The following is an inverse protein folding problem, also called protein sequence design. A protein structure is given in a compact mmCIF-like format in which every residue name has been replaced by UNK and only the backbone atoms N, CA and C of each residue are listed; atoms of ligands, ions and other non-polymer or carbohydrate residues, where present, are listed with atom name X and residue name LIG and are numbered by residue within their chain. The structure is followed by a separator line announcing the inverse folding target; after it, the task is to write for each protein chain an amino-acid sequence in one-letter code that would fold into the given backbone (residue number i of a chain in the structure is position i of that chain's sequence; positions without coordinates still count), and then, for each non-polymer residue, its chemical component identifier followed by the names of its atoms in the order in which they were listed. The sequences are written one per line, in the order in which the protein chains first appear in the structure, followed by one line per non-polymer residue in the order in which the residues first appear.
data_IF_438741874942
#
_entry.id   IF_438741874942
#
_cell.length_a   1.000
_cell.length_b   1.000
_cell.length_c   1.000
_cell.angle_alpha   90.00
_cell.angle_beta   90.00
_cell.angle_gamma   90.00
#
_symmetry.space_group_name_H-M   'P 1'
#
loop_
_entity.id
_entity.type
_entity.pdbx_description
1 polymer ?
#
# COMPACT_ATOMS: atom_id res chain seq x y z
N UNK A 1 -38.34 -43.85 -27.31
CA UNK A 1 -37.10 -43.46 -26.61
C UNK A 1 -36.29 -42.82 -27.41
N UNK A 2 -36.33 -41.04 -27.37
CA UNK A 2 -36.12 -40.25 -27.54
C UNK A 2 -34.78 -39.90 -26.78
N UNK A 3 -33.41 -39.91 -27.01
CA UNK A 3 -32.54 -39.21 -26.19
C UNK A 3 -32.39 -38.15 -26.65
N UNK A 4 -32.62 -36.95 -25.06
CA UNK A 4 -32.74 -35.89 -25.46
C UNK A 4 -30.80 -35.49 -25.30
N UNK A 5 -30.93 -34.86 -26.25
CA UNK A 5 -29.15 -34.22 -26.35
C UNK A 5 -29.50 -32.64 -25.23
N UNK A 6 -29.30 -32.67 -24.48
CA UNK A 6 -29.34 -31.30 -23.54
C UNK A 6 -27.88 -30.83 -23.95
N UNK A 7 -27.64 -29.49 -25.04
CA UNK A 7 -26.74 -28.65 -25.01
C UNK A 7 -26.70 -27.81 -24.04
N UNK A 8 -26.38 -27.80 -22.73
CA UNK A 8 -25.97 -26.38 -21.90
C UNK A 8 -24.64 -26.55 -21.51
N UNK A 9 -23.81 -25.81 -22.19
CA UNK A 9 -22.67 -24.64 -22.36
C UNK A 9 -22.23 -24.69 -20.15
N UNK A 10 -21.10 -25.61 -20.48
CA UNK A 10 -20.30 -25.50 -19.05
C UNK A 10 -19.64 -23.73 -19.18
N UNK A 11 -20.14 -23.19 -17.95
CA UNK A 11 -20.00 -22.02 -17.32
C UNK A 11 -18.72 -22.00 -16.61
N UNK A 12 -17.60 -22.01 -17.40
CA UNK A 12 -16.13 -22.10 -17.08
C UNK A 12 -16.30 -20.65 -16.78
N UNK A 13 -16.58 -19.94 -15.29
CA UNK A 13 -16.32 -18.73 -15.11
C UNK A 13 -15.00 -18.93 -15.32
N UNK A 14 -14.18 -17.79 -15.55
CA UNK A 14 -13.09 -17.26 -16.30
C UNK A 14 -13.21 -16.10 -14.75
N UNK A 15 -13.00 -16.62 -13.74
CA UNK A 15 -12.23 -15.79 -12.47
C UNK A 15 -10.40 -15.61 -13.32
N UNK A 16 -10.80 -14.23 -13.55
CA UNK A 16 -9.61 -13.45 -14.23
C UNK A 16 -8.87 -13.61 -12.81
N UNK A 17 -7.79 -13.51 -12.39
CA UNK A 17 -7.07 -13.37 -11.09
C UNK A 17 -7.62 -11.54 -11.57
N UNK A 18 -8.36 -11.33 -10.05
CA UNK A 18 -8.28 -10.15 -9.37
C UNK A 18 -6.99 -9.45 -9.19
N UNK A 19 -6.34 -8.91 -9.89
CA UNK A 19 -5.21 -7.58 -9.71
C UNK A 19 -6.17 -6.76 -9.22
N UNK A 20 -6.54 -6.39 -8.04
CA UNK A 20 -7.16 -5.50 -7.82
C UNK A 20 -6.11 -4.25 -7.82
N UNK A 21 -7.12 -3.42 -9.06
CA UNK A 21 -6.42 -2.08 -9.37
C UNK A 21 -6.27 -1.45 -7.79
N UNK A 22 -4.71 -1.80 -7.32
CA UNK A 22 -4.62 -1.00 -6.36
C UNK A 22 -4.36 0.69 -6.99
N UNK A 23 -5.42 1.28 -5.81
CA UNK A 23 -5.68 2.87 -6.32
C UNK A 23 -4.11 3.05 -6.32
N UNK A 24 -4.15 4.65 -7.08
CA UNK A 24 -2.56 5.07 -7.13
C UNK A 24 -2.56 6.11 -5.55
N UNK A 25 -1.64 5.98 -5.28
CA UNK A 25 -1.16 7.48 -4.19
C UNK A 25 -1.99 8.46 -4.90
N UNK A 26 -2.39 9.60 -3.93
CA UNK A 26 -3.09 10.55 -4.58
C UNK A 26 -0.89 11.91 -4.51
N UNK A 27 -0.66 11.73 -3.58
CA UNK A 27 0.87 12.06 -2.86
C UNK A 27 1.88 11.26 -3.22
N UNK A 28 3.06 11.51 -2.59
CA UNK A 28 4.22 10.36 -3.06
C UNK A 28 5.48 12.01 -2.74
N UNK A 29 5.88 10.95 -1.33
CA UNK A 29 7.34 11.63 -0.78
C UNK A 29 8.58 10.92 -0.96
N UNK A 30 9.48 11.29 -0.99
CA UNK A 30 10.81 10.21 -1.01
C UNK A 30 11.86 11.09 -0.28
N UNK A 31 12.39 10.46 0.47
CA UNK A 31 13.49 11.03 1.25
C UNK A 31 14.45 10.13 1.59
N UNK A 32 15.63 10.61 2.18
CA UNK A 32 16.70 9.43 2.71
C UNK A 32 17.26 10.26 3.87
N UNK A 33 16.95 9.87 5.00
CA UNK A 33 17.26 9.64 6.50
C UNK A 33 18.11 8.91 7.06
N UNK A 34 18.81 8.94 8.13
CA UNK A 34 19.92 8.05 8.92
C UNK A 34 20.30 7.12 7.63
N UNK A 35 20.62 7.64 6.68
CA UNK A 35 20.72 6.08 6.27
C UNK A 35 19.58 5.32 5.33
N UNK A 36 18.85 5.48 5.72
CA UNK A 36 17.46 4.88 4.85
C UNK A 36 16.88 5.47 4.26
N UNK A 37 16.11 4.72 3.16
CA UNK A 37 14.83 5.50 2.55
C UNK A 37 13.48 5.33 2.74
N UNK A 38 13.10 6.35 2.79
CA UNK A 38 12.16 6.88 3.40
C UNK A 38 10.46 7.71 2.08
N UNK A 39 9.75 6.35 2.04
CA UNK A 39 8.81 6.24 0.79
C UNK A 39 7.38 6.92 1.59
N UNK A 40 6.47 7.37 1.74
CA UNK A 40 5.73 8.09 2.30
C UNK A 40 4.75 8.01 0.35
N UNK A 41 3.16 7.49 0.99
CA UNK A 41 2.48 7.40 0.33
C UNK A 41 0.81 7.64 0.65
N UNK A 42 0.02 8.81 0.14
CA UNK A 42 -0.82 9.52 0.50
C UNK A 42 -2.23 8.75 0.01
N UNK A 43 -3.41 8.76 0.49
CA UNK A 43 -4.51 8.25 0.38
C UNK A 43 -4.45 6.53 0.16
N UNK A 44 -3.64 5.99 1.23
CA UNK A 44 -3.05 4.69 0.91
C UNK A 44 -3.43 3.85 2.14
N UNK A 45 -3.55 2.73 1.78
CA UNK A 45 -3.95 1.73 3.01
C UNK A 45 -3.19 0.95 3.19
N UNK A 46 -3.29 0.34 4.21
CA UNK A 46 -2.52 -0.85 5.10
C UNK A 46 -2.55 -1.76 4.37
N UNK A 47 -3.38 -2.33 3.71
CA UNK A 47 -3.70 -3.38 3.01
C UNK A 47 -3.37 -3.21 1.45
N UNK A 48 -3.37 -1.60 0.81
CA UNK A 48 -2.28 -1.57 -0.56
C UNK A 48 -1.37 -2.15 -0.63
N UNK A 49 -0.76 -0.76 0.78
CA UNK A 49 0.73 -0.59 1.07
C UNK A 49 1.31 -2.61 1.37
N UNK A 50 0.69 -3.37 2.33
CA UNK A 50 1.40 -4.44 2.31
C UNK A 50 1.12 -5.73 1.10
N UNK A 51 0.10 -4.94 0.02
CA UNK A 51 0.23 -5.65 -1.00
C UNK A 51 1.21 -5.28 -2.69
N UNK A 52 2.55 -4.57 -1.95
CA UNK A 52 3.39 -3.93 -2.58
C UNK A 52 4.26 -4.35 -2.12
N UNK A 53 4.61 -5.16 -1.02
CA UNK A 53 5.70 -5.81 -0.32
C UNK A 53 6.01 -7.05 -1.40
N UNK A 54 7.09 -7.69 -1.17
CA UNK A 54 7.51 -9.19 -1.51
C UNK A 54 7.04 -9.95 -0.38
N UNK A 55 6.67 -11.51 -0.48
CA UNK A 55 5.41 -11.77 0.45
C UNK A 55 5.97 -12.64 1.02
N UNK A 56 7.37 -12.60 1.32
CA UNK A 56 8.17 -14.11 2.10
C UNK A 56 9.29 -13.11 2.98
N UNK A 57 9.12 -11.62 3.15
CA UNK A 57 8.96 -11.05 3.89
C UNK A 57 9.36 -11.60 5.63
N UNK A 58 9.96 -12.01 6.25
CA UNK A 58 10.03 -12.38 8.36
C UNK A 58 9.22 -11.26 8.71
N UNK A 59 8.72 -11.51 9.40
CA UNK A 59 8.25 -10.36 10.29
C UNK A 59 8.79 -10.47 11.88
N UNK A 60 9.62 -9.41 12.22
CA UNK A 60 10.41 -9.53 13.22
C UNK A 60 9.51 -8.37 14.52
N UNK A 61 8.70 -7.73 14.22
CA UNK A 61 8.06 -7.14 14.98
C UNK A 61 6.41 -6.30 14.27
N UNK A 62 5.33 -6.04 15.28
CA UNK A 62 4.46 -5.85 14.97
C UNK A 62 3.34 -5.02 15.96
N UNK A 63 2.98 -4.13 15.65
CA UNK A 63 2.02 -3.42 16.32
C UNK A 63 0.46 -2.95 15.96
N UNK A 64 -0.51 -3.54 16.27
CA UNK A 64 -1.77 -3.37 15.56
C UNK A 64 -2.64 -2.93 16.50
N UNK A 65 -3.84 -2.01 16.03
CA UNK A 65 -4.72 -1.09 16.63
C UNK A 65 -6.12 -0.83 15.79
N UNK A 66 -6.93 -1.24 16.24
CA UNK A 66 -8.09 -0.97 15.50
C UNK A 66 -9.40 -0.79 16.77
N UNK A 67 -10.56 -0.62 16.36
CA UNK A 67 -11.88 -0.40 16.82
C UNK A 67 -13.11 -1.28 16.48
N UNK A 68 -12.26 -1.85 15.26
CA UNK A 68 -13.22 -2.86 13.97
C UNK A 68 -12.68 -4.30 14.25
N UNK A 69 -12.72 -4.85 15.36
CA UNK A 69 -12.80 -6.27 15.34
C UNK A 69 -12.91 -6.87 16.38
N UNK A 70 -14.04 -7.89 15.93
CA UNK A 70 -14.73 -8.96 16.67
C UNK A 70 -15.84 -8.54 18.11
N UNK A 71 -16.22 -7.03 17.37
CA UNK A 71 -16.73 -6.25 18.90
C UNK A 71 -16.04 -5.67 19.97
N UNK A 72 -14.72 -5.76 19.88
CA UNK A 72 -13.67 -5.14 20.81
C UNK A 72 -13.74 -3.91 20.79
N UNK A 73 -13.95 -3.28 21.99
CA UNK A 73 -13.63 -1.84 22.46
C UNK A 73 -12.47 -1.14 21.44
N UNK A 74 -11.21 -2.47 22.08
CA UNK A 74 -10.12 -1.81 21.19
C UNK A 74 -9.32 -3.47 21.38
N UNK A 75 -8.87 -3.75 19.86
CA UNK A 75 -8.28 -4.77 19.63
C UNK A 75 -6.71 -4.48 19.19
N UNK A 76 -6.02 -5.43 19.52
CA UNK A 76 -4.09 -5.29 19.85
C UNK A 76 -3.73 -6.53 18.96
N UNK A 77 -2.64 -6.83 18.59
CA UNK A 77 -1.78 -7.67 18.18
C UNK A 77 -1.84 -9.05 18.55
N UNK A 78 -2.27 -9.20 19.78
CA UNK A 78 -2.93 -10.35 20.76
C UNK A 78 -3.86 -10.38 20.13
N UNK A 79 -4.98 -9.94 19.52
CA UNK A 79 -6.12 -10.44 19.51
C UNK A 79 -6.31 -11.45 18.21
N UNK A 80 -5.35 -10.97 17.22
CA UNK A 80 -5.09 -11.30 15.66
C UNK A 80 -4.75 -12.96 15.99
N UNK A 81 -4.50 -13.58 15.02
CA UNK A 81 -3.40 -14.42 14.29
C UNK A 81 -2.02 -14.11 14.64
N UNK A 82 -1.61 -15.18 14.86
CA UNK A 82 -0.08 -14.60 14.83
C UNK A 82 0.70 -14.63 13.23
N UNK A 83 0.99 -13.37 12.52
CA UNK A 83 1.77 -13.62 11.56
C UNK A 83 3.43 -13.59 11.24
N UNK A 84 3.77 -14.54 10.26
CA UNK A 84 5.01 -14.65 10.66
C UNK A 84 5.97 -13.86 9.10
N UNK A 85 4.65 -13.29 8.15
CA UNK A 85 5.70 -13.24 6.75
C UNK A 85 4.51 -12.16 6.40
N UNK A 86 4.50 -11.24 5.78
CA UNK A 86 4.34 -10.03 4.90
C UNK A 86 3.15 -10.64 3.85
N UNK A 87 3.13 -11.81 3.27
CA UNK A 87 2.57 -12.47 2.67
C UNK A 87 1.33 -13.14 3.84
N UNK A 88 1.35 -13.83 4.75
CA UNK A 88 0.24 -14.23 5.55
C UNK A 88 -0.65 -12.77 6.51
N UNK A 89 -0.02 -12.02 6.41
CA UNK A 89 -0.18 -10.89 7.10
C UNK A 89 -1.11 -9.92 6.02
N UNK A 90 -0.70 -9.78 4.68
CA UNK A 90 -1.75 -9.47 3.15
C UNK A 90 -2.67 -10.23 3.49
N UNK A 91 -2.96 -11.89 3.06
CA UNK A 91 -3.48 -12.55 3.14
C UNK A 91 -5.23 -12.36 3.94
N UNK A 92 -4.52 -11.98 5.35
CA UNK A 92 -5.50 -11.65 6.60
C UNK A 92 -6.15 -10.21 5.91
N UNK A 93 -5.36 -9.25 5.57
CA UNK A 93 -5.67 -7.69 5.29
C UNK A 93 -7.03 -8.16 4.00
N UNK A 94 -6.66 -8.52 3.19
CA UNK A 94 -7.60 -9.08 2.10
C UNK A 94 -8.61 -9.67 2.17
N UNK A 95 -8.54 -10.75 3.22
CA UNK A 95 -9.28 -11.55 3.62
C UNK A 95 -10.49 -11.01 4.36
N UNK A 96 -10.21 -9.83 5.07
CA UNK A 96 -10.76 -9.40 6.36
C UNK A 96 -10.75 -7.89 6.10
N UNK A 97 -12.12 -6.90 6.05
CA UNK A 97 -12.03 -6.00 6.30
C UNK A 97 -12.18 -4.93 7.38
N UNK A 98 -10.57 -4.58 8.29
CA UNK A 98 -10.05 -4.31 9.01
C UNK A 98 -9.62 -2.80 9.44
N UNK A 99 -10.34 -1.86 9.65
CA UNK A 99 -9.49 -0.68 9.50
C UNK A 99 -8.43 -0.25 10.61
N UNK A 100 -7.15 -0.09 10.57
CA UNK A 100 -6.58 0.33 11.21
C UNK A 100 -6.47 1.62 12.00
N UNK A 101 -6.48 1.84 13.09
CA UNK A 101 -5.89 3.24 13.40
C UNK A 101 -4.52 3.10 14.18
N UNK A 102 -4.23 1.88 14.16
CA UNK A 102 -2.33 1.70 14.65
C UNK A 102 -2.09 0.45 13.45
N UNK A 103 -1.03 0.54 12.81
CA UNK A 103 -0.73 -0.10 11.81
C UNK A 103 0.91 -0.03 12.09
N UNK A 104 1.92 -1.09 12.55
CA UNK A 104 3.21 -0.65 12.05
C UNK A 104 4.09 -2.50 12.12
N UNK A 105 4.44 -2.50 11.22
CA UNK A 105 5.41 -4.07 11.27
C UNK A 105 6.45 -3.45 10.36
N UNK A 106 7.45 -5.00 11.23
CA UNK A 106 8.96 -4.36 10.76
C UNK A 106 9.44 -5.63 10.12
N UNK A 107 10.17 -5.70 9.26
CA UNK A 107 10.51 -7.03 8.22
C UNK A 107 11.76 -7.11 8.44
N UNK A 108 12.48 -8.07 8.80
CA UNK A 108 13.96 -8.47 8.62
C UNK A 108 14.74 -8.09 7.63
N UNK A 109 15.75 -7.68 7.63
CA UNK A 109 16.34 -7.01 6.60
C UNK A 109 16.24 -6.33 5.58
N UNK A 110 15.12 -5.83 6.37
CA UNK A 110 14.15 -4.92 4.50
C UNK A 110 13.61 -3.48 4.85
N UNK A 111 13.25 -3.07 6.25
CA UNK A 111 12.86 -1.71 6.58
C UNK A 111 11.22 -2.56 7.63
N UNK A 112 10.38 -1.27 7.78
CA UNK A 112 9.03 -1.08 8.17
C UNK A 112 8.53 -0.52 7.04
N UNK A 113 7.06 -0.69 7.05
CA UNK A 113 5.71 -0.20 6.95
C UNK A 113 5.03 0.30 8.14
N UNK A 114 4.55 1.71 8.54
CA UNK A 114 3.65 1.90 9.16
C UNK A 114 2.40 2.96 8.64
N UNK A 115 1.34 2.99 8.84
CA UNK A 115 0.05 3.71 8.29
C UNK A 115 -0.54 4.14 9.59
N UNK A 116 -1.15 5.69 9.54
CA UNK A 116 -1.73 6.69 10.29
C UNK A 116 -3.04 6.63 10.15
N UNK A 117 -4.60 6.12 10.62
CA UNK A 117 -5.60 6.06 9.86
C UNK A 117 -5.99 5.28 8.81
N UNK A 118 -5.10 4.19 8.85
CA UNK A 118 -4.99 3.58 7.22
C UNK A 118 -5.49 4.17 5.90
N UNK A 119 -4.97 5.35 6.47
CA UNK A 119 -5.16 6.55 5.18
C UNK A 119 -3.46 6.94 4.34
N UNK A 120 -2.64 6.54 4.82
CA UNK A 120 -1.01 6.89 4.05
C UNK A 120 -0.43 5.35 5.07
N UNK A 121 0.65 5.30 3.79
CA UNK A 121 1.62 4.39 4.05
C UNK A 121 3.06 5.27 3.99
N UNK A 122 3.58 4.97 5.15
CA UNK A 122 4.96 5.24 5.47
C UNK A 122 6.10 3.87 5.19
N UNK A 123 6.87 3.69 4.27
CA UNK A 123 7.80 2.75 3.85
C UNK A 123 9.20 3.16 4.78
N UNK A 124 9.99 2.49 5.99
CA UNK A 124 11.02 2.93 5.98
C UNK A 124 12.17 1.98 5.53
N UNK A 125 13.15 2.01 4.17
CA UNK A 125 13.55 0.73 3.54
C UNK A 125 15.07 0.85 3.54
N UNK A 126 15.92 -0.03 3.69
CA UNK A 126 17.20 0.00 3.86
C UNK A 126 18.10 -0.46 2.31
N UNK A 127 17.56 -0.69 1.38
CA UNK A 127 18.12 -0.36 0.21
C UNK A 127 16.90 0.28 -0.92
N UNK A 128 18.16 0.74 -1.44
CA UNK A 128 17.02 2.00 -2.66
C UNK A 128 16.51 1.32 -4.22
N UNK A 129 17.13 -0.21 -4.17
CA UNK A 129 16.41 -0.85 -5.06
C UNK A 129 14.67 -1.04 -4.67
N UNK A 130 14.75 -1.48 -3.80
CA UNK A 130 13.63 -1.98 -2.90
C UNK A 130 12.54 -0.70 -2.79
N UNK A 131 12.72 0.49 -2.61
CA UNK A 131 11.73 1.91 -2.76
C UNK A 131 11.62 1.78 -3.76
N UNK A 132 12.68 1.87 -5.25
CA UNK A 132 12.26 2.02 -6.29
C UNK A 132 10.77 0.95 -6.96
N UNK A 133 11.31 -0.20 -6.33
CA UNK A 133 10.41 -1.36 -7.02
C UNK A 133 9.09 -1.03 -6.61
N UNK A 134 9.08 -0.77 -4.98
CA UNK A 134 7.46 0.00 -4.60
C UNK A 134 6.99 1.02 -5.44
N UNK A 135 7.58 1.85 -5.46
CA UNK A 135 6.99 3.38 -6.68
C UNK A 135 6.84 2.91 -7.71
N UNK A 136 7.47 1.77 -8.57
CA UNK A 136 7.04 1.33 -9.87
C UNK A 136 5.27 0.83 -9.60
N UNK A 137 5.55 0.03 -8.41
CA UNK A 137 3.93 -1.14 -8.09
C UNK A 137 3.04 -0.39 -7.82
N UNK A 138 3.26 1.03 -6.87
CA UNK A 138 2.32 1.91 -6.69
C UNK A 138 1.48 2.90 -7.38
N UNK A 139 2.25 3.22 -8.68
CA UNK A 139 2.69 4.45 -9.23
C UNK A 139 1.77 4.23 -11.12
N UNK A 140 0.92 5.11 -11.60
CA UNK A 140 0.29 4.25 -12.69
C UNK A 140 1.68 3.98 -13.39
N UNK A 141 1.48 2.72 -13.98
CA UNK A 141 2.32 2.35 -15.04
C UNK A 141 3.02 3.43 -16.55
N UNK A 142 1.70 4.34 -17.13
CA UNK A 142 2.16 5.29 -18.31
C UNK A 142 2.87 6.39 -17.53
N UNK A 143 2.89 6.96 -16.10
CA UNK A 143 3.57 7.72 -15.48
C UNK A 143 4.36 7.25 -14.67
N UNK A 144 5.22 6.31 -14.30
CA UNK A 144 6.01 5.66 -13.74
C UNK A 144 6.98 5.80 -13.30
N UNK A 145 7.74 6.04 -15.05
CA UNK A 145 9.05 6.63 -14.67
C UNK A 145 9.36 7.76 -15.00
N UNK A 146 8.63 8.99 -15.10
CA UNK A 146 8.41 10.24 -14.84
C UNK A 146 8.24 10.73 -13.19
N UNK A 147 7.77 9.98 -12.10
CA UNK A 147 7.02 9.98 -11.17
C UNK A 147 8.32 9.15 -10.52
N UNK A 148 8.84 8.00 -10.80
CA UNK A 148 10.45 7.82 -10.18
C UNK A 148 11.70 9.01 -10.67
N UNK A 149 11.65 9.38 -11.18
CA UNK A 149 12.29 10.35 -12.57
C UNK A 149 12.43 11.85 -11.03
N UNK A 150 11.23 12.20 -10.98
CA UNK A 150 10.93 13.30 -10.08
C UNK A 150 11.18 13.23 -8.63
N UNK A 151 10.59 12.00 -8.12
CA UNK A 151 10.95 11.79 -6.59
C UNK A 151 12.63 11.93 -6.54
N UNK A 152 13.59 11.18 -6.90
CA UNK A 152 15.10 11.10 -7.24
C UNK A 152 15.35 12.17 -7.28
N UNK A 153 15.17 13.60 -7.89
CA UNK A 153 15.61 14.50 -8.51
C UNK A 153 15.10 15.67 -7.60
N UNK A 154 13.78 15.45 -6.53
CA UNK A 154 13.34 16.38 -5.53
C UNK A 154 12.99 15.74 -4.00
N UNK A 155 14.32 15.14 -3.82
CA UNK A 155 14.06 14.78 -2.51
C UNK A 155 13.43 15.43 -1.57
N UNK A 156 12.41 15.20 -0.31
CA UNK A 156 12.13 15.76 0.63
C UNK A 156 11.18 17.01 0.34
N UNK A 157 10.32 16.48 -1.10
CA UNK A 157 9.16 17.13 -1.72
C UNK A 157 8.03 16.28 -2.09
N UNK A 158 7.19 16.72 -1.62
CA UNK A 158 5.65 16.31 -1.79
C UNK A 158 5.09 16.04 -3.36
N UNK A 159 5.12 14.97 -4.20
CA UNK A 159 4.50 15.35 -5.73
C UNK A 159 3.12 14.40 -5.43
N UNK A 160 1.88 15.10 -6.53
CA UNK A 160 1.10 15.02 -6.73
C UNK A 160 0.98 14.41 -8.36
N UNK A 161 0.29 13.80 -8.43
CA UNK A 161 -0.26 13.95 -10.36
C UNK A 161 -1.38 13.76 -10.44
N UNK A 162 -1.78 14.96 -11.59
CA UNK A 162 -3.35 14.08 -12.03
C UNK A 162 -3.63 13.50 -13.21
N UNK A 163 -4.70 13.27 -13.33
CA UNK A 163 -5.25 12.23 -14.42
C UNK A 163 -4.31 12.51 -15.07
N UNK A 164 -4.11 13.58 -16.11
CA UNK A 164 -3.41 14.03 -17.48
C UNK A 164 -1.61 14.11 -17.26
N UNK A 165 -1.36 13.23 -15.89
CA UNK A 165 0.45 13.35 -15.63
C UNK A 165 0.52 14.67 -15.61
N UNK A 166 0.28 15.33 -15.03
CA UNK A 166 0.90 16.65 -14.94
C UNK A 166 1.62 16.42 -13.58
N UNK A 167 2.59 16.79 -13.12
CA UNK A 167 3.07 16.70 -11.49
C UNK A 167 3.40 18.12 -11.08
N UNK A 168 2.60 17.86 -9.64
CA UNK A 168 2.82 19.42 -8.94
C UNK A 168 3.72 19.07 -7.50
N UNK A 169 4.26 20.07 -7.33
CA UNK A 169 5.43 19.92 -6.42
C UNK A 169 5.01 21.22 -5.18
N UNK A 170 5.28 20.40 -3.70
CA UNK A 170 4.73 21.48 -2.83
C UNK A 170 5.97 20.69 -1.78
N UNK A 171 6.75 22.07 -1.29
CA UNK A 171 7.50 22.16 -0.41
C UNK A 171 7.73 22.33 1.16
N UNK A 172 6.24 21.76 1.03
CA UNK A 172 6.00 21.37 2.86
C UNK A 172 4.51 21.04 2.44
N UNK A 173 4.39 20.02 3.78
CA UNK A 173 3.05 19.30 3.98
C UNK A 173 1.69 20.70 4.60
N UNK A 174 2.07 21.71 4.62
CA UNK A 174 1.04 23.08 4.60
C UNK A 174 0.67 23.60 3.64
N UNK A 175 1.82 23.62 2.60
CA UNK A 175 1.58 23.97 1.01
C UNK A 175 0.52 23.17 0.58
N UNK A 176 1.25 21.84 0.83
CA UNK A 176 0.35 20.58 -0.31
C UNK A 176 -1.32 20.82 0.33
N UNK A 177 -1.67 21.44 2.00
CA UNK A 177 -2.80 21.15 2.60
C UNK A 177 -3.61 22.29 2.08
N UNK A 178 -2.89 23.65 1.51
CA UNK A 178 -3.54 24.98 1.63
C UNK A 178 -3.49 24.87 -0.21
N UNK A 179 -2.76 24.46 -0.94
CA UNK A 179 -3.54 24.01 -2.49
C UNK A 179 -4.43 22.64 -2.33
N UNK A 180 -4.39 21.95 -2.09
CA UNK A 180 -5.63 20.81 -2.18
C UNK A 180 -6.70 20.61 -1.68
N UNK A 181 -6.63 21.60 -0.27
CA UNK A 181 -8.19 22.08 0.53
C UNK A 181 -9.23 22.70 -0.85
N UNK A 182 -10.14 22.19 -1.24
CA UNK A 182 -10.52 22.66 -1.97
C UNK A 182 -11.90 22.44 -0.42
N UNK A 183 -12.64 23.83 -0.63
CA UNK A 183 -13.54 24.07 0.00
C UNK A 183 -14.99 23.48 -0.13
#
# INVERSE_FOLDING_TARGET
MLISLSSELRNVSYRQPLYAMTANPSTYLLDKRDGKFILFLGEYSSEQGMLLLPRDLEIVNISLGTTDYKNLSWATESDFPTFRTSGELSDFLTSNEVWFLTFEVEFKDYGSLSTHDDGECHFELLNKSDVVELIKKSTPEQYSSLILSKLLELPNKYLTVNPNGEIQVYHTFDQYLNENQVK
#
